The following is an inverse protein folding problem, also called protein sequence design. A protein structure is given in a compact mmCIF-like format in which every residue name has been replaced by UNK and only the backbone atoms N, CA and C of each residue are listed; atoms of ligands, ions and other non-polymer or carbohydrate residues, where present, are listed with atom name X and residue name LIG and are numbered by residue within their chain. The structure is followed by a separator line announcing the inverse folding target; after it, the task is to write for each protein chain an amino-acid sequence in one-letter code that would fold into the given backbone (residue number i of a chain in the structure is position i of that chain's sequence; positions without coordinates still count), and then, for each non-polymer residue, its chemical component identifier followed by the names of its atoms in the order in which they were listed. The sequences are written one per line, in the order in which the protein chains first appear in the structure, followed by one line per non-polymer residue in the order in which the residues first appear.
data_IF_447371841210
#
_entry.id   IF_447371841210
#
_cell.length_a   1.000
_cell.length_b   1.000
_cell.length_c   1.000
_cell.angle_alpha   90.00
_cell.angle_beta   90.00
_cell.angle_gamma   90.00
#
_symmetry.space_group_name_H-M   'P 1'
#
loop_
_entity.id
_entity.type
_entity.pdbx_description
1 polymer ?
#
# COMPACT_ATOMS: atom_id res chain seq x y z
N UNK A 1 -8.11 -42.93 63.70
CA UNK A 1 -7.53 -42.05 64.55
C UNK A 1 -5.88 -41.82 64.21
N UNK A 2 -5.62 -40.50 63.45
CA UNK A 2 -4.71 -39.78 63.21
C UNK A 2 -3.34 -40.44 62.57
N UNK A 3 -2.18 -40.02 62.21
CA UNK A 3 -2.91 -38.42 61.44
C UNK A 3 -1.42 -38.51 60.08
N UNK A 4 -1.87 -37.84 59.51
CA UNK A 4 -1.34 -36.67 58.37
C UNK A 4 0.22 -35.72 58.49
N UNK A 5 1.11 -35.82 57.98
CA UNK A 5 1.32 -34.25 56.89
C UNK A 5 2.61 -34.71 56.05
N UNK A 6 2.60 -34.04 54.57
CA UNK A 6 2.24 -33.15 54.01
C UNK A 6 3.56 -32.24 53.80
N UNK A 7 4.23 -32.51 52.90
CA UNK A 7 5.38 -31.64 52.90
C UNK A 7 5.28 -30.18 52.32
N UNK A 8 5.51 -29.57 52.86
CA UNK A 8 5.43 -27.78 52.37
C UNK A 8 6.60 -27.58 51.52
N UNK A 9 5.90 -27.02 50.41
CA UNK A 9 6.81 -26.25 49.33
C UNK A 9 7.68 -25.36 49.72
N UNK A 10 8.62 -24.84 50.11
CA UNK A 10 9.04 -23.61 50.52
C UNK A 10 8.85 -22.40 49.36
N UNK A 11 8.14 -21.60 49.74
CA UNK A 11 7.61 -20.28 48.38
C UNK A 11 9.23 -19.07 48.75
N UNK A 12 10.16 -19.46 47.44
CA UNK A 12 11.30 -19.11 47.08
C UNK A 12 10.77 -17.43 47.21
N UNK A 13 11.72 -16.58 48.09
CA UNK A 13 11.35 -15.05 48.27
C UNK A 13 11.62 -14.45 46.77
N UNK A 14 11.71 -13.36 46.76
CA UNK A 14 11.92 -12.52 45.53
C UNK A 14 13.41 -12.28 46.24
N UNK A 15 14.83 -12.81 44.55
CA UNK A 15 15.94 -12.55 44.98
C UNK A 15 16.07 -10.55 44.88
N UNK A 16 16.58 -10.17 45.91
CA UNK A 16 17.30 -8.99 46.56
C UNK A 16 18.79 -9.30 46.21
N UNK A 17 19.21 -8.26 45.00
CA UNK A 17 20.21 -8.37 44.46
C UNK A 17 21.30 -7.36 45.33
N UNK A 18 22.35 -8.47 45.58
CA UNK A 18 23.63 -8.00 47.02
C UNK A 18 24.42 -7.08 46.66
N UNK A 19 24.10 -5.58 47.26
CA UNK A 19 25.08 -4.52 46.98
C UNK A 19 26.96 -4.85 46.14
N UNK A 20 26.80 -5.95 46.37
CA UNK A 20 28.73 -6.59 45.89
C UNK A 20 28.72 -6.74 44.41
N UNK A 21 27.34 -7.35 43.59
CA UNK A 21 27.01 -7.25 42.09
C UNK A 21 27.00 -5.64 41.19
N UNK A 22 26.07 -5.27 41.98
CA UNK A 22 26.38 -3.70 41.11
C UNK A 22 27.08 -2.68 41.06
N UNK A 23 28.54 -2.90 42.10
CA UNK A 23 29.54 -1.84 42.72
C UNK A 23 30.31 -2.02 40.82
N UNK A 24 30.56 -3.00 40.17
CA UNK A 24 31.24 -2.63 38.56
C UNK A 24 30.33 -1.81 37.77
N UNK A 25 29.07 -1.79 37.85
CA UNK A 25 27.84 -0.68 36.87
C UNK A 25 28.25 0.49 38.00
N UNK A 26 28.15 0.21 38.51
CA UNK A 26 28.36 1.96 39.25
C UNK A 26 29.70 2.90 39.28
N UNK A 27 30.63 1.73 38.97
CA UNK A 27 32.05 2.12 38.44
C UNK A 27 32.09 2.98 36.82
N UNK A 28 31.70 2.07 36.23
CA UNK A 28 31.31 2.18 34.36
C UNK A 28 30.76 3.39 34.21
N UNK A 29 29.40 3.62 34.85
CA UNK A 29 28.69 4.74 35.54
C UNK A 29 29.37 6.19 35.41
N UNK A 30 29.87 6.01 36.18
CA UNK A 30 30.33 7.24 37.04
C UNK A 30 32.01 7.24 35.96
N UNK A 31 32.74 6.71 35.00
CA UNK A 31 33.68 6.77 34.19
C UNK A 31 32.71 7.78 32.73
N UNK A 32 31.30 6.85 32.52
CA UNK A 32 30.71 7.45 31.23
C UNK A 32 30.60 8.96 31.68
N UNK A 33 29.78 9.28 33.45
CA UNK A 33 29.32 10.83 33.57
C UNK A 33 31.01 11.69 33.60
N UNK A 34 31.81 11.25 33.67
CA UNK A 34 32.88 11.59 33.81
C UNK A 34 33.95 12.52 32.66
N UNK A 35 33.11 10.98 31.41
CA UNK A 35 33.57 11.79 29.85
C UNK A 35 32.89 12.49 29.48
N UNK A 36 31.51 12.54 29.73
CA UNK A 36 30.42 13.44 29.20
C UNK A 36 30.74 14.53 29.66
N UNK A 37 30.77 14.86 30.85
CA UNK A 37 30.91 16.40 31.23
C UNK A 37 32.39 16.94 30.94
N UNK A 38 33.11 16.11 30.87
CA UNK A 38 34.42 16.74 29.83
C UNK A 38 33.59 17.14 28.51
N UNK A 39 33.23 16.25 28.16
CA UNK A 39 32.98 16.58 26.38
C UNK A 39 31.70 18.08 26.28
N UNK A 40 30.96 18.30 27.32
CA UNK A 40 30.16 19.05 27.56
C UNK A 40 30.74 20.47 28.31
N UNK A 41 31.80 20.17 29.06
CA UNK A 41 33.11 20.87 29.26
C UNK A 41 33.73 22.23 27.56
N UNK A 42 33.84 21.22 26.79
CA UNK A 42 34.69 21.38 25.69
C UNK A 42 33.82 21.93 24.38
N UNK A 43 32.62 21.74 24.50
CA UNK A 43 31.56 22.13 23.62
C UNK A 43 31.73 23.61 23.44
N UNK A 44 31.69 24.19 22.43
CA UNK A 44 31.73 25.46 21.94
C UNK A 44 30.88 26.39 22.46
N UNK A 45 30.18 27.58 23.14
CA UNK A 45 29.38 28.38 23.44
C UNK A 45 28.41 28.62 22.22
N UNK A 46 29.05 29.19 21.06
CA UNK A 46 28.10 28.90 19.97
C UNK A 46 27.33 28.19 18.93
N UNK A 47 28.32 27.08 19.17
CA UNK A 47 27.40 25.77 18.85
C UNK A 47 26.66 24.98 19.25
N UNK A 48 26.95 24.93 20.56
CA UNK A 48 25.56 24.70 21.78
C UNK A 48 24.61 25.92 21.66
N UNK A 49 24.35 26.95 21.59
CA UNK A 49 24.00 27.68 21.35
C UNK A 49 23.05 27.41 20.36
N UNK A 50 23.29 26.93 18.98
CA UNK A 50 22.66 26.41 17.80
C UNK A 50 21.86 25.56 17.64
N UNK A 51 22.88 24.41 19.04
CA UNK A 51 22.24 22.61 19.59
C UNK A 51 20.95 23.16 20.36
N UNK A 52 21.04 23.93 21.26
CA UNK A 52 19.99 24.31 21.30
C UNK A 52 18.54 24.63 21.02
N UNK A 53 19.03 25.69 19.88
CA UNK A 53 17.78 26.24 19.17
C UNK A 53 17.13 25.12 18.02
N UNK A 54 17.67 24.41 17.58
CA UNK A 54 17.67 23.26 16.78
C UNK A 54 16.66 22.17 17.55
N UNK A 55 17.11 21.83 18.76
CA UNK A 55 16.86 21.02 19.53
C UNK A 55 15.14 21.48 19.90
N UNK A 56 15.29 22.87 20.72
CA UNK A 56 13.59 23.23 20.74
C UNK A 56 12.79 23.32 19.60
N UNK A 57 13.56 24.09 18.44
CA UNK A 57 12.77 23.67 17.40
C UNK A 57 11.67 22.81 16.77
N UNK A 58 12.34 21.18 16.90
CA UNK A 58 12.65 19.90 17.00
C UNK A 58 11.07 20.27 17.90
N UNK A 59 11.18 19.76 19.04
CA UNK A 59 10.07 19.74 19.66
C UNK A 59 9.27 20.71 19.91
N UNK A 60 9.12 21.94 19.15
CA UNK A 60 7.99 22.47 19.42
C UNK A 60 7.12 22.36 17.95
N UNK A 61 7.99 21.80 16.95
CA UNK A 61 7.16 20.99 15.80
C UNK A 61 6.46 19.73 15.74
N UNK A 62 6.99 19.25 16.73
CA UNK A 62 6.55 17.72 17.14
C UNK A 62 5.03 17.30 17.29
N UNK A 63 4.62 16.75 16.49
CA UNK A 63 3.32 16.44 16.60
C UNK A 63 2.81 15.68 17.64
N UNK A 64 3.35 14.64 18.87
CA UNK A 64 3.11 14.97 19.91
C UNK A 64 3.73 15.87 21.12
N UNK A 65 4.40 16.81 20.82
CA UNK A 65 4.27 18.20 21.40
C UNK A 65 2.94 19.13 21.38
N UNK A 66 2.87 18.92 20.03
CA UNK A 66 1.23 19.75 19.64
C UNK A 66 0.09 19.55 20.51
N UNK A 67 0.05 17.97 20.53
CA UNK A 67 -1.21 17.14 20.66
C UNK A 67 -1.34 16.89 22.46
N UNK A 68 -0.43 17.25 22.88
CA UNK A 68 0.04 17.20 24.46
C UNK A 68 -0.69 18.38 25.28
N UNK A 69 -1.43 17.93 26.49
CA UNK A 69 -2.43 19.25 27.20
C UNK A 69 -1.81 19.60 28.36
N UNK A 70 -1.01 18.36 29.16
CA UNK A 70 -0.35 18.25 30.00
C UNK A 70 1.05 17.91 30.48
N UNK A 71 2.54 18.14 30.76
CA UNK A 71 3.12 17.96 30.47
C UNK A 71 4.08 18.43 32.09
N UNK A 72 5.42 17.87 32.15
CA UNK A 72 6.37 17.50 33.13
C UNK A 72 7.56 18.02 31.81
N UNK A 73 8.10 19.14 32.53
CA UNK A 73 9.94 19.55 32.29
C UNK A 73 10.50 20.15 33.09
N UNK A 74 11.76 19.99 32.71
CA UNK A 74 12.89 20.80 33.29
C UNK A 74 13.15 21.84 33.07
N UNK A 75 13.44 22.77 34.30
CA UNK A 75 13.98 23.99 33.87
C UNK A 75 15.31 24.28 33.94
N UNK A 76 16.00 24.04 32.85
CA UNK A 76 17.28 23.61 32.00
C UNK A 76 18.75 24.82 33.02
N UNK A 77 19.42 24.47 33.33
CA UNK A 77 20.56 25.02 34.43
C UNK A 77 21.88 25.06 33.93
N UNK A 78 22.17 26.51 33.36
CA UNK A 78 23.23 26.64 32.58
C UNK A 78 24.52 26.41 33.35
N UNK A 79 24.75 26.52 34.55
CA UNK A 79 25.69 26.07 35.29
C UNK A 79 26.15 23.98 35.25
N UNK A 80 24.79 23.09 35.31
CA UNK A 80 24.75 21.59 34.77
C UNK A 80 24.75 21.37 33.36
N UNK A 81 24.69 23.18 32.41
CA UNK A 81 25.13 22.44 30.89
C UNK A 81 24.26 22.14 29.75
N UNK A 82 22.97 21.75 30.60
CA UNK A 82 21.64 21.17 30.19
C UNK A 82 21.34 21.38 28.73
N UNK A 83 20.82 21.13 27.93
CA UNK A 83 20.08 21.78 26.80
C UNK A 83 18.92 23.24 27.03
N UNK A 84 18.70 24.24 26.79
CA UNK A 84 18.26 24.66 26.57
C UNK A 84 16.58 24.69 26.26
N UNK A 85 15.74 24.90 27.47
CA UNK A 85 14.31 24.56 26.97
C UNK A 85 13.46 26.05 27.10
N UNK A 86 14.07 27.21 27.50
CA UNK A 86 13.26 28.28 27.70
C UNK A 86 12.00 28.85 26.50
N UNK A 87 12.04 28.24 25.23
CA UNK A 87 11.47 28.63 24.55
C UNK A 87 10.10 27.58 23.94
N UNK A 88 10.44 26.49 24.76
CA UNK A 88 9.51 25.41 24.78
C UNK A 88 8.91 25.59 26.08
N UNK A 89 9.58 26.20 26.97
CA UNK A 89 8.67 26.47 28.60
C UNK A 89 7.46 27.99 28.09
N UNK A 90 8.39 28.95 27.37
CA UNK A 90 7.88 29.91 26.78
C UNK A 90 6.34 29.77 26.05
N UNK A 91 6.40 28.47 25.13
CA UNK A 91 5.82 28.53 24.30
C UNK A 91 4.44 27.52 25.06
N UNK A 92 4.35 26.72 26.08
CA UNK A 92 3.31 26.44 27.07
C UNK A 92 2.82 27.13 28.10
N UNK A 93 3.51 27.97 28.43
CA UNK A 93 2.98 29.08 29.27
C UNK A 93 1.98 30.33 28.91
N UNK A 94 2.32 30.09 27.52
CA UNK A 94 1.63 31.21 26.74
C UNK A 94 -0.18 31.23 26.41
N UNK A 95 -0.33 32.35 27.75
CA UNK A 95 -1.76 32.51 27.82
C UNK A 95 -2.27 32.75 26.11
N UNK A 96 -3.19 32.23 25.86
CA UNK A 96 -3.60 33.03 24.10
C UNK A 96 -4.85 34.48 24.68
N UNK A 97 -4.12 35.32 24.62
CA UNK A 97 -4.90 36.65 24.93
C UNK A 97 -4.83 37.04 23.47
N UNK A 98 -6.35 37.68 22.80
CA UNK A 98 -6.35 38.26 21.19
C UNK A 98 -6.71 36.77 20.47
N UNK A 99 -8.06 37.13 20.01
CA UNK A 99 -8.43 37.06 18.46
C UNK A 99 -8.87 34.82 18.85
N UNK A 100 -10.24 35.04 19.19
CA UNK A 100 -11.84 33.75 18.41
C UNK A 100 -11.36 32.51 18.75
N UNK A 101 -9.90 32.44 18.59
CA UNK A 101 -9.93 30.61 19.40
C UNK A 101 -9.63 30.10 20.48
N UNK A 102 -10.31 29.90 20.99
CA UNK A 102 -9.87 29.01 22.56
C UNK A 102 -9.66 27.96 22.29
N UNK A 103 -7.76 27.89 22.09
CA UNK A 103 -6.85 26.67 22.19
C UNK A 103 -6.34 26.48 23.67
N UNK A 104 -7.66 25.90 24.35
CA UNK A 104 -7.13 25.05 25.58
C UNK A 104 -5.77 25.01 25.98
N UNK A 105 -5.24 26.06 26.97
CA UNK A 105 -3.59 25.76 27.25
C UNK A 105 -3.03 24.98 28.14
N UNK A 106 -1.75 24.74 27.42
CA UNK A 106 -1.07 23.28 28.13
C UNK A 106 -1.04 23.93 29.48
N UNK A 107 -1.20 22.88 30.65
CA UNK A 107 -0.39 23.11 32.51
C UNK A 107 1.37 22.46 31.97
N UNK A 108 1.91 22.89 32.76
CA UNK A 108 3.24 23.20 33.37
C UNK A 108 3.20 22.16 34.45
N UNK A 109 4.51 21.28 34.51
CA UNK A 109 4.99 21.01 35.56
C UNK A 109 6.15 20.89 36.06
N UNK A 110 7.16 21.03 37.04
CA UNK A 110 8.37 21.47 37.06
C UNK A 110 9.29 20.75 38.63
N UNK A 111 10.04 20.85 38.59
CA UNK A 111 10.68 19.91 39.40
C UNK A 111 10.99 20.31 40.31
N UNK A 112 10.75 20.48 41.95
CA UNK A 112 11.48 20.96 42.79
C UNK A 112 11.83 19.40 44.09
N UNK A 113 13.03 19.93 44.32
CA UNK A 113 13.98 18.51 44.87
C UNK A 113 13.75 19.27 46.64
N UNK A 114 13.23 18.09 47.71
CA UNK A 114 12.77 18.07 48.93
C UNK A 114 13.61 16.99 49.64
N UNK A 115 14.36 16.44 49.06
CA UNK A 115 15.96 16.05 50.02
C UNK A 115 17.05 15.68 49.43
N UNK A 116 17.63 14.74 49.88
CA UNK A 116 19.20 13.67 49.84
C UNK A 116 18.63 12.88 49.19
N UNK A 117 17.74 12.17 49.58
CA UNK A 117 17.25 10.78 48.97
C UNK A 117 16.10 10.52 48.19
N UNK A 118 16.78 11.20 46.94
CA UNK A 118 15.76 11.13 45.51
C UNK A 118 14.54 11.62 46.01
N UNK A 119 13.92 12.09 46.79
CA UNK A 119 12.35 12.80 46.35
C UNK A 119 12.32 14.16 46.09
N UNK A 120 11.71 13.83 44.76
CA UNK A 120 11.14 15.30 44.21
C UNK A 120 9.83 15.13 43.31
N UNK A 121 9.48 16.58 43.69
CA UNK A 121 7.80 16.96 43.58
C UNK A 121 7.61 17.52 41.90
N UNK A 122 6.88 17.20 41.31
CA UNK A 122 6.42 18.11 39.88
C UNK A 122 5.31 18.97 40.11
N UNK A 123 5.34 20.52 40.57
CA UNK A 123 4.91 20.83 40.49
C UNK A 123 4.02 22.10 39.45
N UNK A 124 2.89 22.33 39.59
CA UNK A 124 2.62 23.68 38.48
C UNK A 124 2.87 24.61 39.12
N UNK A 125 3.36 25.30 37.57
CA UNK A 125 3.41 26.78 37.21
C UNK A 125 2.64 27.59 36.01
N UNK A 126 2.03 28.53 36.55
CA UNK A 126 1.66 29.28 35.86
C UNK A 126 2.31 30.81 35.11
N UNK A 127 3.49 31.18 35.31
CA UNK A 127 4.34 31.95 34.59
C UNK A 127 5.67 31.56 35.25
N UNK A 128 6.94 31.91 34.54
CA UNK A 128 8.24 32.02 35.10
C UNK A 128 8.45 32.67 36.49
N UNK A 129 7.75 33.70 36.85
CA UNK A 129 7.94 34.34 37.79
C UNK A 129 8.00 33.58 39.50
N UNK A 130 7.13 32.01 39.00
CA UNK A 130 7.02 31.23 40.03
C UNK A 130 8.28 30.30 40.40
N UNK A 131 9.38 30.48 39.85
CA UNK A 131 10.19 30.18 40.23
C UNK A 131 11.06 30.72 41.10
N UNK A 132 11.73 30.25 42.02
CA UNK A 132 12.95 30.87 43.04
C UNK A 132 14.20 29.76 42.86
N UNK A 133 15.30 30.45 43.05
CA UNK A 133 16.54 29.95 42.83
C UNK A 133 16.68 29.40 44.47
N UNK A 134 16.92 27.44 44.30
CA UNK A 134 17.48 26.84 45.46
C UNK A 134 19.32 27.27 45.70
N UNK A 135 19.66 27.17 46.98
CA UNK A 135 21.53 26.97 47.53
C UNK A 135 22.25 26.51 46.22
N UNK A 136 21.85 26.10 45.03
CA UNK A 136 22.54 25.81 43.81
C UNK A 136 22.66 26.40 42.97
N UNK A 137 21.62 27.53 42.72
CA UNK A 137 21.08 28.60 41.99
C UNK A 137 20.34 27.85 40.50
N UNK A 138 20.03 26.65 41.28
CA UNK A 138 19.09 25.99 40.33
C UNK A 138 17.20 26.50 40.62
N UNK A 139 16.36 26.95 39.50
CA UNK A 139 15.62 27.64 39.81
C UNK A 139 14.28 26.31 39.73
N UNK A 140 13.62 26.20 40.90
CA UNK A 140 12.42 25.28 41.21
C UNK A 140 11.41 26.30 41.82
N UNK A 141 10.44 25.45 41.55
CA UNK A 141 8.78 26.45 41.82
C UNK A 141 9.01 26.59 43.41
N UNK A 142 7.93 27.82 43.66
CA UNK A 142 7.86 28.10 45.07
C UNK A 142 7.21 27.09 45.56
N UNK A 143 7.41 26.55 47.15
CA UNK A 143 6.57 26.25 47.48
C UNK A 143 4.99 26.08 47.43
N UNK A 144 4.65 27.76 47.63
CA UNK A 144 3.32 27.91 47.72
C UNK A 144 3.28 28.94 46.26
N UNK A 145 1.58 29.18 45.69
CA UNK A 145 1.64 30.03 44.82
C UNK A 145 1.44 31.37 45.18
N UNK A 146 1.22 32.56 44.49
CA UNK A 146 1.25 33.77 44.85
C UNK A 146 0.06 34.59 45.77
N UNK A 147 -0.99 33.70 45.51
CA UNK A 147 -2.29 33.43 47.12
C UNK A 147 -1.63 32.97 48.13
N UNK A 148 -0.53 32.29 47.73
CA UNK A 148 -0.02 31.66 49.42
C UNK A 148 -0.84 29.93 49.56
N UNK A 149 -1.14 29.51 48.64
CA UNK A 149 -1.90 28.24 47.89
C UNK A 149 -0.87 27.26 48.27
N UNK A 150 -1.42 26.18 48.53
CA UNK A 150 0.27 24.48 47.70
C UNK A 150 -0.47 24.66 46.64
N UNK A 151 0.57 24.82 45.49
CA UNK A 151 1.09 24.12 44.09
C UNK A 151 0.39 22.58 43.80
N UNK A 152 -0.26 22.30 43.24
CA UNK A 152 -0.95 21.13 42.57
C UNK A 152 0.74 20.30 42.18
N UNK A 153 0.66 19.50 42.90
CA UNK A 153 1.42 17.83 42.73
C UNK A 153 1.00 16.95 41.23
N UNK A 154 1.45 16.82 39.94
CA UNK A 154 1.16 15.69 39.68
C UNK A 154 0.87 14.30 40.33
N UNK A 155 1.03 14.21 41.28
CA UNK A 155 1.14 12.72 42.07
C UNK A 155 -0.44 12.98 42.27
N UNK A 156 -1.09 14.02 42.86
CA UNK A 156 -2.05 13.92 43.23
C UNK A 156 -3.37 14.71 41.95
N UNK A 157 -2.82 15.07 40.87
CA UNK A 157 -3.82 15.68 39.75
C UNK A 157 -4.64 14.51 39.70
N UNK A 158 -5.77 14.84 39.08
CA UNK A 158 -7.36 14.53 38.69
C UNK A 158 -6.96 14.00 37.05
N UNK A 159 -6.00 13.99 36.40
CA UNK A 159 -6.09 13.70 35.13
C UNK A 159 -4.21 13.11 34.77
N UNK A 160 -3.71 12.63 33.97
CA UNK A 160 -2.51 11.90 33.42
C UNK A 160 -1.61 12.97 32.77
N UNK A 161 -0.42 13.35 32.90
CA UNK A 161 0.56 13.88 32.04
C UNK A 161 0.53 12.97 30.26
N UNK A 162 0.86 14.04 29.31
CA UNK A 162 0.95 13.39 28.20
C UNK A 162 2.35 13.54 27.78
N UNK A 163 3.05 13.67 28.44
CA UNK A 163 4.43 14.33 28.09
C UNK A 163 5.46 14.53 29.00
N UNK A 164 6.86 13.96 28.82
CA UNK A 164 7.63 14.43 30.15
C UNK A 164 8.79 14.75 29.36
N UNK A 165 9.56 15.89 29.67
CA UNK A 165 10.49 15.91 28.66
C UNK A 165 11.80 15.89 30.07
N UNK A 166 12.63 15.18 29.41
CA UNK A 166 14.04 14.42 30.32
C UNK A 166 14.88 15.25 30.10
N UNK A 167 15.50 15.75 31.45
CA UNK A 167 17.26 15.94 31.19
C UNK A 167 18.15 14.39 31.25
N UNK A 168 19.43 14.81 31.20
CA UNK A 168 20.61 13.29 31.08
C UNK A 168 21.53 14.22 31.02
N UNK A 169 22.70 13.40 31.24
CA UNK A 169 24.32 13.32 31.24
C UNK A 169 24.38 12.07 30.03
N UNK A 170 24.37 11.16 29.79
CA UNK A 170 24.19 10.39 28.34
C UNK A 170 22.89 10.03 28.33
N UNK A 171 22.98 9.38 26.65
CA UNK A 171 21.80 8.37 26.32
C UNK A 171 22.29 7.44 25.33
N UNK A 172 21.88 6.54 25.21
CA UNK A 172 21.90 5.56 24.40
C UNK A 172 20.88 5.05 23.13
N UNK A 173 21.47 5.24 21.95
CA UNK A 173 19.95 4.91 20.86
C UNK A 173 18.96 3.64 21.54
N UNK A 174 19.06 2.69 22.39
CA UNK A 174 18.18 1.96 22.83
C UNK A 174 17.36 2.56 24.08
N UNK A 175 17.77 3.72 24.19
CA UNK A 175 16.57 4.86 25.43
C UNK A 175 17.16 4.53 26.75
N UNK A 176 18.31 3.96 27.10
CA UNK A 176 19.09 3.55 27.97
C UNK A 176 19.26 5.21 28.58
N UNK A 177 19.14 5.92 29.87
CA UNK A 177 19.18 6.73 29.97
C UNK A 177 20.68 6.88 31.44
N UNK A 178 21.75 7.82 31.69
CA UNK A 178 22.08 8.33 32.20
C UNK A 178 22.07 9.88 33.22
N UNK A 179 21.19 9.89 34.36
CA UNK A 179 21.36 10.69 34.85
C UNK A 179 22.51 11.30 35.66
N UNK A 180 22.92 12.42 36.82
CA UNK A 180 23.76 13.03 37.31
C UNK A 180 24.38 12.58 38.32
N UNK A 181 23.13 11.08 39.48
CA UNK A 181 23.94 10.27 39.79
C UNK A 181 22.88 10.36 41.34
N UNK A 182 21.63 11.49 41.42
CA UNK A 182 20.70 11.13 42.48
C UNK A 182 19.48 10.61 42.18
N UNK A 183 19.46 9.67 41.40
CA UNK A 183 18.42 9.05 41.36
C UNK A 183 16.94 9.55 40.95
N UNK A 184 16.81 10.81 41.23
CA UNK A 184 15.40 11.68 41.25
C UNK A 184 14.65 11.22 40.47
N UNK A 185 14.70 11.15 39.14
CA UNK A 185 13.89 11.23 37.95
C UNK A 185 13.47 10.02 37.81
N UNK A 186 14.43 8.45 38.21
CA UNK A 186 14.67 7.22 37.89
C UNK A 186 13.28 6.92 39.48
N UNK A 187 12.92 7.80 40.15
CA UNK A 187 12.12 7.35 41.46
C UNK A 187 10.82 7.70 40.57
N UNK A 188 11.01 9.01 40.83
CA UNK A 188 9.74 9.95 40.08
C UNK A 188 8.92 8.77 39.21
N UNK A 189 9.38 8.70 37.84
CA UNK A 189 9.17 7.93 36.77
C UNK A 189 8.56 6.76 37.29
N UNK A 190 8.78 5.55 38.02
CA UNK A 190 8.59 4.57 38.93
C UNK A 190 7.28 4.53 39.33
N UNK A 191 7.66 5.74 40.39
CA UNK A 191 5.55 5.73 41.10
C UNK A 191 5.21 6.62 40.00
N UNK A 192 4.92 7.33 39.28
CA UNK A 192 4.26 8.10 38.45
C UNK A 192 3.41 6.64 37.44
N UNK A 193 4.50 5.92 37.10
CA UNK A 193 4.07 5.00 36.15
C UNK A 193 3.20 4.03 36.72
N UNK A 194 3.58 3.75 38.05
CA UNK A 194 2.47 3.02 39.31
C UNK A 194 1.30 3.41 39.13
N UNK A 195 1.09 4.48 39.73
CA UNK A 195 -0.38 5.56 39.83
C UNK A 195 -0.62 5.67 38.55
N UNK A 196 -0.07 5.97 37.35
CA UNK A 196 -0.89 6.41 36.16
C UNK A 196 -1.90 4.50 36.16
N UNK A 197 -0.92 3.57 36.09
CA UNK A 197 -1.70 2.17 36.01
C UNK A 197 -2.75 1.90 36.99
N UNK A 198 -2.48 2.06 38.60
CA UNK A 198 -3.43 2.63 39.35
C UNK A 198 -5.01 3.14 39.24
N UNK A 199 -4.78 4.14 38.44
CA UNK A 199 -5.56 5.35 38.13
C UNK A 199 -6.26 4.78 36.57
N UNK A 200 -5.83 4.09 35.83
CA UNK A 200 -5.69 3.75 34.80
C UNK A 200 -5.81 4.75 33.24
N UNK A 201 -4.34 5.83 33.74
CA UNK A 201 -4.48 6.74 32.98
C UNK A 201 -3.37 6.49 31.79
N UNK A 202 -3.56 6.82 30.39
CA UNK A 202 -2.48 6.49 29.29
C UNK A 202 -0.65 6.92 30.49
N UNK A 203 -0.35 6.24 29.80
CA UNK A 203 1.66 6.62 30.15
C UNK A 203 2.07 7.23 29.08
N UNK A 204 2.28 8.55 30.19
CA UNK A 204 3.19 9.52 28.93
C UNK A 204 4.07 9.12 28.40
N UNK A 205 4.61 10.30 27.09
CA UNK A 205 5.68 9.72 26.48
C UNK A 205 6.94 10.67 26.59
N UNK A 206 7.85 9.70 27.44
CA UNK A 206 9.47 10.03 27.82
C UNK A 206 10.19 10.79 26.67
N UNK A 207 10.02 11.89 26.69
CA UNK A 207 11.44 12.23 25.79
C UNK A 207 12.32 13.38 26.50
N UNK A 208 13.77 12.34 25.98
CA UNK A 208 15.01 13.07 26.86
C UNK A 208 15.33 13.80 25.31
N UNK A 209 16.16 14.97 25.61
CA UNK A 209 16.75 16.55 25.05
C UNK A 209 18.23 16.17 25.36
N UNK A 210 19.05 15.90 23.87
CA UNK A 210 20.28 15.77 23.85
C UNK A 210 21.21 16.35 23.24
N UNK A 211 21.98 17.14 23.31
CA UNK A 211 23.24 17.61 22.70
C UNK A 211 23.86 15.84 21.77
N UNK A 212 24.13 16.27 20.77
CA UNK A 212 25.23 15.46 20.10
C UNK A 212 25.92 14.54 20.56
N UNK A 213 27.13 15.07 21.41
CA UNK A 213 27.73 14.64 22.00
C UNK A 213 27.33 13.87 23.47
N UNK A 214 26.17 13.94 23.66
CA UNK A 214 25.88 12.62 24.71
C UNK A 214 25.38 11.82 24.15
N UNK A 215 24.92 11.50 23.09
CA UNK A 215 24.57 10.33 22.21
C UNK A 215 25.41 9.46 22.03
N UNK A 216 25.47 7.97 23.08
CA UNK A 216 26.38 7.06 22.43
C UNK A 216 25.57 6.07 21.58
N UNK A 217 26.22 4.78 21.14
CA UNK A 217 25.91 3.72 20.44
C UNK A 217 25.17 2.73 21.63
N UNK A 218 24.53 1.66 21.31
CA UNK A 218 23.51 0.92 21.54
C UNK A 218 24.09 0.21 22.94
N UNK A 219 23.74 0.06 23.97
CA UNK A 219 24.47 -0.67 24.92
C UNK A 219 25.05 -0.08 26.05
N UNK A 220 25.84 0.75 25.19
CA UNK A 220 26.87 1.54 26.18
C UNK A 220 26.48 2.02 27.87
N UNK A 221 25.25 1.97 27.84
CA UNK A 221 25.08 2.48 29.01
C UNK A 221 24.79 1.59 29.70
N UNK A 222 25.51 1.26 30.74
CA UNK A 222 24.95 -0.07 31.97
C UNK A 222 23.92 0.14 32.76
N UNK A 223 22.68 -1.01 32.78
CA UNK A 223 21.82 -0.99 33.33
C UNK A 223 21.38 -1.23 34.89
N UNK A 224 20.77 -0.48 35.86
CA UNK A 224 20.31 -1.38 37.18
C UNK A 224 18.76 -1.52 36.95
N UNK A 225 17.90 -2.44 37.68
CA UNK A 225 16.80 -2.99 38.38
C UNK A 225 15.84 -1.63 38.17
N UNK A 226 16.47 -0.43 38.60
CA UNK A 226 16.15 0.88 39.32
C UNK A 226 15.86 1.91 37.82
N UNK A 227 16.31 1.83 36.38
CA UNK A 227 16.59 2.63 35.75
C UNK A 227 15.71 2.52 34.76
N UNK A 228 14.91 3.91 34.26
CA UNK A 228 14.29 4.15 33.67
C UNK A 228 14.19 4.21 32.23
N UNK A 229 13.13 3.70 31.09
CA UNK A 229 14.66 4.00 29.91
C UNK A 229 13.54 5.25 29.15
N UNK A 230 13.75 5.98 28.15
CA UNK A 230 13.26 7.19 27.34
C UNK A 230 12.57 6.01 26.04
N UNK A 231 11.21 6.79 25.86
CA UNK A 231 10.89 6.62 24.57
C UNK A 231 11.12 6.98 23.20
N UNK A 232 12.16 8.44 23.22
CA UNK A 232 12.65 9.26 22.40
C UNK A 232 13.52 9.84 22.88
N UNK A 233 14.73 10.02 22.32
CA UNK A 233 15.72 11.27 21.84
C UNK A 233 15.40 12.67 20.87
N UNK A 234 15.16 13.54 21.29
CA UNK A 234 15.81 14.90 20.46
C UNK A 234 17.17 15.51 20.42
N UNK A 235 17.59 14.92 19.46
CA UNK A 235 18.85 16.02 19.02
C UNK A 235 19.01 16.83 17.77
N UNK A 236 19.95 17.90 18.10
CA UNK A 236 19.89 18.64 16.85
C UNK A 236 19.64 17.95 15.23
N UNK A 237 20.11 17.27 15.21
CA UNK A 237 20.15 15.78 13.66
C UNK A 237 18.33 15.73 13.22
N UNK A 238 17.61 15.62 14.25
CA UNK A 238 16.29 15.11 14.26
C UNK A 238 15.60 14.25 15.75
N UNK A 239 14.42 13.63 15.53
CA UNK A 239 14.03 13.01 16.43
C UNK A 239 14.60 11.53 16.73
N UNK A 240 14.50 10.51 17.48
CA UNK A 240 15.28 9.43 17.27
C UNK A 240 13.77 8.39 18.20
N UNK A 241 12.82 7.76 17.49
CA UNK A 241 11.69 7.28 18.03
C UNK A 241 12.34 5.91 18.66
N UNK A 242 12.13 5.70 19.98
CA UNK A 242 13.05 4.49 20.63
C UNK A 242 11.76 2.97 20.84
N UNK A 243 10.81 3.50 21.25
CA UNK A 243 9.77 2.61 21.97
C UNK A 243 8.26 2.76 20.90
N UNK A 244 7.92 1.48 20.72
CA UNK A 244 6.57 1.24 19.79
C UNK A 244 5.74 2.75 19.84
N UNK A 245 5.54 3.03 21.22
CA UNK A 245 4.74 4.52 21.77
C UNK A 245 5.25 5.80 20.85
N UNK A 246 6.64 6.06 20.92
CA UNK A 246 6.70 6.95 20.45
C UNK A 246 6.57 6.94 18.59
N UNK A 247 7.16 5.79 17.75
CA UNK A 247 6.95 5.68 16.60
C UNK A 247 5.73 6.06 16.42
N UNK A 248 4.58 5.12 17.07
CA UNK A 248 3.30 5.42 16.41
C UNK A 248 2.19 6.99 16.91
N UNK A 249 3.10 7.45 17.76
CA UNK A 249 3.10 9.07 17.88
C UNK A 249 3.87 9.77 16.96
N UNK A 250 4.93 9.67 16.37
CA UNK A 250 5.68 10.38 15.84
C UNK A 250 5.10 10.21 14.36
N UNK A 251 4.05 9.29 13.47
CA UNK A 251 3.98 8.77 12.73
C UNK A 251 2.47 9.38 12.19
N UNK A 252 1.58 9.71 13.22
CA UNK A 252 0.64 9.77 13.49
C UNK A 252 -0.22 10.66 12.80
N UNK A 253 0.78 11.94 11.60
CA UNK A 253 0.80 12.48 10.83
C UNK A 253 1.03 12.37 9.48
N UNK A 254 0.72 11.52 8.50
CA UNK A 254 1.29 11.86 7.15
C UNK A 254 0.99 12.89 6.73
N UNK A 255 2.24 13.08 6.49
CA UNK A 255 2.52 14.69 5.77
C UNK A 255 1.60 14.25 4.30
N UNK A 256 1.11 15.75 4.31
CA UNK A 256 -0.31 15.89 3.20
C UNK A 256 0.74 15.26 2.04
N UNK A 257 2.00 15.29 1.55
CA UNK A 257 2.80 14.55 0.49
C UNK A 257 2.57 13.32 0.27
N UNK A 258 2.45 12.99 1.13
CA UNK A 258 1.87 11.06 0.95
C UNK A 258 0.68 11.06 0.86
N UNK A 259 -0.31 11.58 1.47
CA UNK A 259 -1.99 11.51 0.73
C UNK A 259 -1.88 12.00 -0.22
N UNK A 260 -1.54 12.98 -0.71
CA UNK A 260 -0.92 13.45 -2.56
C UNK A 260 -0.86 12.51 -3.40
N UNK A 261 0.04 11.99 -2.77
CA UNK A 261 1.26 10.71 -3.59
C UNK A 261 -0.11 9.50 -4.18
N UNK A 262 -0.61 8.99 -2.72
CA UNK A 262 -1.56 8.15 -3.25
C UNK A 262 -2.95 8.64 -4.06
N UNK A 263 -3.15 9.82 -3.74
CA UNK A 263 -4.36 9.98 -4.37
C UNK A 263 -3.91 10.36 -5.57
N UNK A 264 -3.05 10.39 -6.19
CA UNK A 264 -1.85 10.45 -7.54
C UNK A 264 -1.95 8.95 -8.14
N UNK A 265 -1.54 8.67 -7.57
CA UNK A 265 -1.28 7.05 -7.75
C UNK A 265 -2.93 6.07 -8.27
N UNK A 266 -3.73 6.86 -7.34
CA UNK A 266 -5.15 5.79 -7.32
C UNK A 266 -5.73 6.86 -8.27
N UNK A 267 -5.65 8.05 -8.94
CA UNK A 267 -6.31 8.72 -10.20
C UNK A 267 -5.62 7.88 -11.36
N UNK A 268 -3.91 7.72 -11.21
CA UNK A 268 -3.52 7.16 -12.39
C UNK A 268 -3.40 5.91 -12.62
N UNK A 269 -3.93 4.75 -11.81
CA UNK A 269 -4.60 3.54 -11.67
C UNK A 269 -6.08 3.74 -12.52
N UNK A 270 -7.06 4.37 -11.41
CA UNK A 270 -8.28 4.73 -12.36
C UNK A 270 -8.52 5.12 -13.53
N UNK A 271 -7.35 6.19 -14.63
CA UNK A 271 -7.36 6.95 -15.76
C UNK A 271 -6.95 6.02 -16.78
N UNK A 272 -5.50 4.82 -16.04
CA UNK A 272 -5.31 4.01 -16.98
C UNK A 272 -6.57 2.85 -17.87
N UNK A 273 -5.85 3.48 -19.24
CA UNK A 273 -7.39 2.93 -19.94
C UNK A 273 -7.19 1.42 -19.75
N UNK A 274 -8.14 0.50 -18.93
CA UNK A 274 -8.14 -0.74 -19.18
C UNK A 274 -8.49 -0.97 -20.76
N UNK A 275 -6.94 -1.49 -21.26
CA UNK A 275 -6.80 -1.30 -22.81
C UNK A 275 -7.83 -2.70 -23.40
N UNK A 276 -8.87 -2.01 -23.83
CA UNK A 276 -9.92 -2.65 -24.38
C UNK A 276 -9.11 -3.31 -25.66
N UNK A 277 -8.70 -4.48 -25.49
CA UNK A 277 -8.20 -5.06 -26.98
C UNK A 277 -9.31 -5.55 -27.57
N UNK A 278 -9.56 -4.11 -28.82
CA UNK A 278 -10.53 -4.18 -29.73
C UNK A 278 -10.32 -5.37 -30.87
N UNK A 279 -9.19 -6.51 -30.69
CA UNK A 279 -8.54 -7.06 -31.37
C UNK A 279 -7.65 -8.16 -30.62
N UNK A 280 -7.08 -9.40 -31.34
CA UNK A 280 -5.87 -10.15 -30.84
C UNK A 280 -4.65 -9.51 -30.01
N UNK A 281 -3.90 -9.75 -29.07
CA UNK A 281 -2.92 -9.04 -28.42
C UNK A 281 -1.94 -8.84 -29.44
N UNK A 282 -1.12 -8.05 -29.45
CA UNK A 282 0.27 -7.58 -30.47
C UNK A 282 1.08 -8.61 -29.85
N UNK A 283 1.93 -8.58 -30.62
CA UNK A 283 3.20 -10.00 -30.45
C UNK A 283 4.35 -9.30 -29.50
N UNK A 284 5.09 -9.76 -28.43
CA UNK A 284 5.73 -9.21 -27.67
C UNK A 284 7.39 -9.74 -28.51
N UNK A 285 7.15 -10.63 -29.28
CA UNK A 285 8.38 -11.65 -30.15
C UNK A 285 8.29 -11.46 -31.33
N UNK A 286 9.53 -12.03 -32.88
CA UNK A 286 9.34 -11.69 -34.03
C UNK A 286 8.10 -13.08 -34.55
N UNK A 287 8.10 -14.21 -33.53
CA UNK A 287 7.34 -14.98 -34.07
C UNK A 287 7.31 -15.82 -32.36
N UNK A 288 5.73 -16.75 -32.59
CA UNK A 288 5.47 -17.84 -31.75
C UNK A 288 4.88 -19.16 -32.52
N UNK A 289 5.12 -20.00 -33.11
CA UNK A 289 4.77 -20.78 -33.71
C UNK A 289 3.97 -21.80 -33.07
N UNK A 290 2.36 -21.75 -32.70
CA UNK A 290 1.59 -22.48 -31.78
C UNK A 290 2.03 -23.73 -31.62
N UNK A 291 2.18 -24.20 -30.85
CA UNK A 291 2.05 -26.21 -30.08
C UNK A 291 0.64 -26.50 -29.77
N UNK A 292 0.26 -26.48 -31.32
CA UNK A 292 -1.42 -27.26 -31.39
C UNK A 292 -1.15 -28.79 -30.16
N UNK A 293 -0.08 -29.26 -30.09
CA UNK A 293 -0.46 -30.42 -29.32
C UNK A 293 -0.45 -29.88 -27.46
N UNK A 294 0.04 -29.31 -27.15
CA UNK A 294 -0.42 -28.06 -25.87
C UNK A 294 -1.39 -27.57 -25.65
N UNK A 295 -2.10 -27.96 -24.10
CA UNK A 295 -3.30 -27.44 -23.89
C UNK A 295 -2.84 -25.89 -24.19
N UNK A 296 -4.27 -25.00 -24.79
CA UNK A 296 -3.97 -23.68 -25.07
C UNK A 296 -4.06 -23.06 -23.58
N UNK A 297 -3.72 -21.71 -23.41
CA UNK A 297 -3.36 -20.52 -22.39
C UNK A 297 -4.93 -20.13 -22.73
N UNK A 298 -5.33 -19.52 -21.78
CA UNK A 298 -6.65 -18.70 -21.42
C UNK A 298 -6.55 -17.74 -22.94
N UNK A 299 -5.82 -17.38 -23.32
CA UNK A 299 -6.01 -16.31 -25.24
C UNK A 299 -5.17 -17.09 -25.96
N UNK A 300 -4.66 -17.84 -26.21
CA UNK A 300 -3.40 -18.37 -27.23
C UNK A 300 -2.76 -19.70 -26.93
N UNK A 301 -1.92 -20.46 -27.94
CA UNK A 301 -1.09 -21.48 -27.45
C UNK A 301 0.02 -21.59 -27.10
N UNK A 302 0.58 -22.46 -26.44
CA UNK A 302 1.68 -22.23 -26.29
C UNK A 302 2.81 -22.21 -27.07
N UNK A 303 4.06 -21.42 -27.03
CA UNK A 303 5.24 -21.81 -28.50
C UNK A 303 5.28 -23.04 -28.37
N UNK A 304 6.02 -23.41 -29.78
CA UNK A 304 7.03 -24.54 -29.98
C UNK A 304 8.27 -23.83 -29.73
N UNK A 305 9.40 -24.52 -28.96
CA UNK A 305 10.71 -24.05 -28.60
C UNK A 305 11.51 -23.92 -29.96
N UNK A 306 12.09 -22.50 -29.68
CA UNK A 306 12.43 -22.18 -31.63
C UNK A 306 13.43 -23.01 -31.81
N UNK A 307 14.63 -24.06 -31.15
CA UNK A 307 15.27 -25.18 -32.04
C UNK A 307 14.91 -25.82 -32.94
N UNK A 308 13.41 -26.04 -32.47
CA UNK A 308 12.69 -26.96 -33.45
C UNK A 308 11.42 -26.57 -34.53
N UNK A 309 11.88 -24.81 -34.56
CA UNK A 309 11.52 -23.97 -35.73
C UNK A 309 12.52 -23.91 -36.83
N UNK A 310 11.40 -24.28 -38.22
CA UNK A 310 11.83 -24.50 -39.55
C UNK A 310 11.77 -23.25 -40.29
N UNK A 311 12.16 -23.48 -41.88
CA UNK A 311 11.14 -21.99 -42.62
C UNK A 311 10.00 -22.85 -43.15
N UNK A 312 9.57 -24.41 -42.68
CA UNK A 312 8.21 -25.01 -43.32
C UNK A 312 7.39 -23.83 -42.64
N UNK A 313 7.44 -23.71 -41.28
CA UNK A 313 6.64 -23.59 -40.34
C UNK A 313 5.78 -22.60 -40.73
N UNK A 314 6.70 -21.29 -41.40
CA UNK A 314 6.18 -20.09 -41.96
C UNK A 314 5.17 -19.98 -43.22
N UNK A 315 5.25 -21.21 -43.89
CA UNK A 315 4.57 -21.51 -45.38
C UNK A 315 3.14 -22.17 -45.22
N UNK A 316 2.47 -21.81 -45.89
CA UNK A 316 0.81 -21.88 -46.19
C UNK A 316 0.38 -22.16 -47.29
N UNK A 317 0.49 -23.98 -47.76
CA UNK A 317 -0.12 -23.96 -49.00
C UNK A 317 -1.90 -24.49 -48.93
N UNK A 318 -2.30 -24.69 -47.97
CA UNK A 318 -3.44 -25.38 -47.64
C UNK A 318 -5.02 -24.03 -48.47
N UNK A 319 -4.96 -23.01 -48.90
CA UNK A 319 -5.50 -22.70 -50.20
C UNK A 319 -5.61 -22.62 -51.16
N UNK A 320 -4.58 -23.43 -51.47
CA UNK A 320 -4.24 -23.63 -52.76
C UNK A 320 -5.62 -24.74 -53.73
N UNK A 321 -6.11 -25.62 -53.14
CA UNK A 321 -6.72 -26.82 -53.23
C UNK A 321 -8.39 -26.21 -53.51
N UNK A 322 -9.31 -25.87 -54.67
CA UNK A 322 -10.96 -26.01 -54.37
C UNK A 322 -11.06 -27.06 -53.46
N UNK A 323 -12.34 -26.22 -52.23
CA UNK A 323 -13.00 -27.16 -51.52
C UNK A 323 -14.30 -28.26 -52.08
N UNK A 324 -14.78 -28.79 -51.88
CA UNK A 324 -15.65 -30.04 -52.14
C UNK A 324 -17.54 -29.12 -51.63
N UNK A 325 -17.89 -28.51 -52.28
CA UNK A 325 -19.00 -27.76 -52.55
C UNK A 325 -20.28 -28.43 -53.11
N UNK A 326 -20.02 -30.49 -52.85
CA UNK A 326 -21.13 -30.58 -52.82
C UNK A 326 -21.86 -31.15 -51.56
N UNK A 327 -22.49 -30.27 -51.09
CA UNK A 327 -23.20 -30.27 -49.68
C UNK A 327 -24.34 -29.56 -50.03
N UNK A 328 -25.17 -28.93 -48.86
CA UNK A 328 -26.40 -28.60 -48.66
C UNK A 328 -26.64 -27.01 -48.80
N UNK A 329 -25.18 -26.73 -48.60
CA UNK A 329 -25.03 -25.18 -48.65
C UNK A 329 -24.62 -25.27 -50.45
N UNK A 330 -24.18 -25.70 -50.93
CA UNK A 330 -23.55 -25.53 -52.38
C UNK A 330 -22.01 -25.11 -52.10
N UNK A 331 -21.63 -24.46 -50.82
CA UNK A 331 -20.42 -23.67 -50.69
C UNK A 331 -19.10 -24.46 -49.45
N UNK A 332 -17.93 -24.04 -49.94
CA UNK A 332 -17.00 -24.73 -48.37
C UNK A 332 -16.03 -23.48 -48.04
N UNK A 333 -15.89 -23.48 -47.31
CA UNK A 333 -14.43 -23.00 -46.72
C UNK A 333 -13.42 -23.84 -46.27
N UNK A 334 -12.37 -23.43 -46.57
CA UNK A 334 -11.15 -24.01 -46.25
C UNK A 334 -10.02 -23.16 -45.53
N UNK A 335 -10.10 -23.58 -44.52
CA UNK A 335 -9.84 -22.40 -43.07
C UNK A 335 -7.82 -22.04 -42.99
N UNK A 336 -7.50 -21.18 -43.17
CA UNK A 336 -5.97 -20.80 -43.08
C UNK A 336 -6.06 -19.99 -41.62
N UNK A 337 -6.00 -20.52 -40.49
CA UNK A 337 -6.22 -19.99 -39.27
C UNK A 337 -5.17 -20.65 -38.23
N UNK A 338 -5.00 -19.67 -37.22
CA UNK A 338 -3.89 -20.70 -36.00
C UNK A 338 -4.54 -22.36 -35.99
N UNK A 339 -5.23 -22.66 -36.16
CA UNK A 339 -5.46 -24.53 -36.08
C UNK A 339 -4.93 -25.25 -37.44
N UNK A 340 -4.75 -24.58 -38.31
CA UNK A 340 -4.13 -25.08 -39.53
C UNK A 340 -3.06 -24.49 -39.59
N UNK A 341 -2.75 -23.30 -39.53
CA UNK A 341 -1.38 -22.08 -39.93
C UNK A 341 -0.76 -22.16 -38.51
N UNK A 342 -0.06 -22.79 -37.80
CA UNK A 342 0.39 -22.58 -36.52
C UNK A 342 1.10 -21.30 -36.00
N UNK A 343 1.54 -20.75 -37.05
CA UNK A 343 2.56 -19.20 -37.38
C UNK A 343 1.87 -18.02 -37.38
N UNK A 344 0.52 -18.21 -37.49
CA UNK A 344 -0.57 -16.71 -37.05
C UNK A 344 -0.26 -17.08 -35.57
N UNK A 345 -0.02 -17.54 -34.90
CA UNK A 345 -0.23 -16.98 -33.01
C UNK A 345 0.42 -16.51 -32.67
N UNK A 346 -0.11 -15.18 -32.11
CA UNK A 346 0.29 -13.66 -31.56
C UNK A 346 -0.02 -13.14 -32.56
N UNK A 347 -0.13 -12.99 -33.76
CA UNK A 347 -0.03 -12.23 -35.02
C UNK A 347 -0.92 -11.43 -35.23
N UNK A 348 -2.51 -11.89 -35.12
CA UNK A 348 -3.40 -11.20 -34.93
C UNK A 348 -4.12 -11.24 -36.58
N UNK A 349 -3.70 -12.13 -37.41
CA UNK A 349 -4.02 -12.14 -38.56
C UNK A 349 -4.20 -13.82 -39.13
N UNK A 350 -5.53 -14.04 -39.83
CA UNK A 350 -5.58 -15.43 -40.39
C UNK A 350 -6.50 -14.75 -42.13
N UNK A 351 -6.51 -15.79 -42.87
CA UNK A 351 -7.25 -15.89 -44.19
C UNK A 351 -8.03 -17.09 -44.60
N UNK A 352 -8.90 -17.30 -45.48
CA UNK A 352 -9.47 -18.47 -45.70
C UNK A 352 -9.99 -18.50 -47.17
N UNK A 353 -10.09 -19.16 -47.75
CA UNK A 353 -10.61 -19.55 -48.84
C UNK A 353 -11.90 -19.87 -48.91
N UNK A 354 -12.79 -19.60 -50.17
CA UNK A 354 -14.39 -19.82 -49.65
C UNK A 354 -14.47 -20.25 -51.49
N UNK A 355 -14.33 -21.68 -51.77
CA UNK A 355 -15.17 -21.82 -53.06
C UNK A 355 -16.94 -22.35 -53.19
N UNK A 356 -17.32 -21.57 -53.70
CA UNK A 356 -18.95 -21.61 -53.97
C UNK A 356 -19.60 -21.94 -55.56
N UNK A 357 -20.34 -22.91 -55.49
CA UNK A 357 -20.73 -23.30 -56.69
C UNK A 357 -22.07 -22.44 -57.11
N UNK A 358 -22.48 -22.97 -58.62
CA UNK A 358 -23.84 -22.08 -59.30
C UNK A 358 -24.46 -22.21 -58.01
N UNK A 359 -25.45 -21.06 -57.60
CA UNK A 359 -26.44 -20.85 -56.93
C UNK A 359 -26.57 -21.51 -55.39
N UNK A 360 -24.80 -21.46 -54.95
CA UNK A 360 -24.37 -22.07 -53.70
C UNK A 360 -24.55 -20.74 -53.06
N UNK A 361 -24.36 -21.10 -51.62
CA UNK A 361 -24.38 -20.02 -50.39
C UNK A 361 -23.74 -20.48 -49.53
N UNK A 362 -23.14 -19.49 -48.82
CA UNK A 362 -22.26 -19.21 -47.08
C UNK A 362 -23.34 -18.39 -46.23
N UNK A 363 -24.37 -19.67 -46.23
CA UNK A 363 -25.16 -18.93 -44.87
C UNK A 363 -25.21 -17.73 -44.00
N UNK A 364 -26.06 -17.17 -44.08
CA UNK A 364 -25.98 -16.17 -42.39
C UNK A 364 -25.31 -16.23 -41.49
N UNK A 365 -23.89 -15.99 -41.20
CA UNK A 365 -23.13 -15.67 -40.16
C UNK A 365 -22.42 -14.96 -40.19
N UNK A 366 -21.53 -15.28 -38.74
CA UNK A 366 -20.92 -14.10 -37.69
C UNK A 366 -19.65 -13.94 -37.71
N UNK A 367 -18.57 -12.96 -37.35
CA UNK A 367 -17.44 -13.54 -36.86
C UNK A 367 -17.01 -12.93 -35.34
N UNK A 368 -17.12 -13.39 -34.12
CA UNK A 368 -17.51 -12.83 -32.75
C UNK A 368 -15.91 -11.81 -32.75
N UNK A 369 -14.84 -12.39 -33.14
CA UNK A 369 -13.56 -11.77 -32.65
C UNK A 369 -13.11 -11.32 -33.78
N UNK A 370 -13.70 -10.69 -34.95
CA UNK A 370 -12.74 -10.39 -36.02
C UNK A 370 -13.42 -9.80 -37.19
N UNK A 371 -13.24 -8.79 -37.51
CA UNK A 371 -13.97 -8.06 -38.84
C UNK A 371 -12.95 -8.78 -40.40
N UNK A 372 -13.86 -9.24 -40.71
CA UNK A 372 -13.45 -9.55 -42.40
C UNK A 372 -12.99 -8.63 -43.45
N UNK A 373 -12.43 -9.05 -44.47
CA UNK A 373 -12.02 -8.22 -45.38
C UNK A 373 -12.01 -9.42 -46.98
N UNK A 374 -12.37 -9.72 -48.10
CA UNK A 374 -12.51 -10.24 -48.95
C UNK A 374 -12.33 -9.92 -49.96
N UNK A 375 -11.70 -10.54 -51.54
CA UNK A 375 -11.54 -10.33 -52.57
C UNK A 375 -12.34 -11.25 -53.35
N UNK A 376 -13.32 -11.30 -54.18
CA UNK A 376 -13.71 -11.97 -55.40
C UNK A 376 -11.99 -12.36 -56.13
N UNK A 377 -12.13 -13.64 -56.33
CA UNK A 377 -10.80 -14.08 -57.50
C UNK A 377 -11.54 -14.97 -58.90
N UNK A 378 -12.61 -15.24 -58.59
CA UNK A 378 -13.27 -15.58 -59.59
C UNK A 378 -14.98 -15.56 -59.67
N UNK A 379 -15.76 -15.86 -60.38
CA UNK A 379 -17.07 -16.05 -60.78
C UNK A 379 -18.16 -14.63 -60.13
N UNK A 380 -19.49 -14.79 -59.78
CA UNK A 380 -19.80 -13.48 -59.53
C UNK A 380 -20.93 -13.82 -58.21
N UNK A 381 -20.65 -12.79 -57.43
CA UNK A 381 -20.97 -13.57 -55.78
C UNK A 381 -21.88 -12.13 -55.07
N UNK A 382 -22.86 -12.00 -54.83
CA UNK A 382 -24.04 -11.08 -54.04
C UNK A 382 -23.00 -11.73 -52.72
N UNK A 383 -22.88 -10.19 -52.22
CA UNK A 383 -21.94 -10.27 -50.91
C UNK A 383 -23.07 -9.01 -50.13
N UNK A 384 -23.38 -9.58 -48.84
CA UNK A 384 -24.76 -8.67 -48.18
C UNK A 384 -23.97 -8.86 -46.63
N UNK A 385 -24.75 -7.81 -45.92
CA UNK A 385 -24.59 -7.97 -44.43
C UNK A 385 -25.58 -6.82 -43.50
N UNK A 386 -25.98 -7.16 -42.71
CA UNK A 386 -26.61 -6.49 -41.88
C UNK A 386 -26.27 -5.77 -40.08
N UNK A 387 -26.21 -4.27 -40.38
CA UNK A 387 -26.56 -3.92 -39.47
C UNK A 387 -26.95 -3.94 -38.07
N UNK A 388 -26.48 -2.92 -36.82
CA UNK A 388 -27.43 -3.26 -35.72
C UNK A 388 -28.60 -2.64 -35.50
N UNK A 389 -28.66 -1.34 -36.67
CA UNK A 389 -30.09 -0.82 -37.02
C UNK A 389 -30.89 -1.73 -37.95
N UNK A 390 -30.81 -2.78 -38.19
CA UNK A 390 -31.41 -3.60 -39.47
C UNK A 390 -31.44 -3.14 -40.64
N UNK A 391 -30.40 -2.37 -41.09
CA UNK A 391 -29.93 -2.12 -42.36
C UNK A 391 -29.50 -3.09 -43.49
N UNK A 392 -29.61 -3.47 -44.08
CA UNK A 392 -29.12 -4.80 -45.19
C UNK A 392 -28.44 -3.40 -46.53
N UNK A 393 -27.28 -3.85 -46.35
CA UNK A 393 -26.18 -3.49 -47.22
C UNK A 393 -26.08 -4.90 -47.96
N UNK A 394 -26.05 -4.62 -49.82
CA UNK A 394 -25.36 -5.74 -50.00
C UNK A 394 -24.67 -5.34 -51.63
N UNK A 395 -24.04 -5.74 -52.33
CA UNK A 395 -23.53 -5.70 -53.79
C UNK A 395 -23.26 -6.71 -54.63
N UNK A 396 -23.42 -7.04 -55.71
CA UNK A 396 -22.91 -7.97 -56.99
C UNK A 396 -21.44 -7.34 -56.91
N UNK A 397 -20.69 -8.80 -56.86
CA UNK A 397 -19.18 -8.28 -56.92
C UNK A 397 -18.31 -9.25 -57.73
N UNK A 398 -17.42 -8.45 -58.42
CA UNK A 398 -17.06 -9.34 -59.99
C UNK A 398 -15.52 -9.47 -59.83
N UNK A 399 -14.72 -10.46 -60.44
CA UNK A 399 -13.59 -10.67 -59.65
C UNK A 399 -12.20 -9.27 -59.33
N UNK A 400 -11.38 -9.28 -58.74
CA UNK A 400 -10.64 -8.12 -58.58
C UNK A 400 -11.65 -6.96 -57.47
N UNK A 401 -12.81 -7.39 -57.44
CA UNK A 401 -13.49 -6.42 -56.12
C UNK A 401 -13.51 -6.89 -54.68
N UNK A 402 -13.12 -6.03 -53.98
CA UNK A 402 -13.02 -5.76 -52.96
C UNK A 402 -14.33 -5.86 -51.34
N UNK A 403 -14.35 -6.53 -50.37
CA UNK A 403 -15.79 -6.01 -49.71
C UNK A 403 -14.85 -5.78 -48.40
N UNK A 404 -15.66 -5.23 -46.60
CA UNK A 404 -15.10 -5.44 -45.75
C UNK A 404 -16.84 -5.92 -44.98
N UNK A 405 -16.51 -6.62 -44.04
CA UNK A 405 -17.75 -6.98 -42.96
C UNK A 405 -16.97 -6.45 -41.67
N UNK A 406 -17.76 -5.62 -40.79
CA UNK A 406 -17.69 -4.68 -40.12
C UNK A 406 -17.71 -6.44 -38.73
N UNK A 407 -16.55 -6.26 -37.09
CA UNK A 407 -16.73 -7.47 -36.59
C UNK A 407 -18.01 -7.76 -36.11
N UNK A 408 -18.30 -9.20 -36.08
CA UNK A 408 -19.67 -9.52 -35.49
C UNK A 408 -21.29 -9.47 -35.81
N UNK A 409 -21.11 -8.52 -37.34
CA UNK A 409 -22.40 -8.57 -37.88
C UNK A 409 -22.43 -9.83 -38.88
N UNK A 410 -24.03 -10.09 -39.05
CA UNK A 410 -24.54 -10.94 -39.68
C UNK A 410 -24.40 -10.64 -40.86
N UNK A 411 -23.30 -11.95 -41.84
CA UNK A 411 -23.44 -11.32 -43.41
C UNK A 411 -23.40 -12.81 -43.95
N UNK A 412 -23.34 -12.99 -45.39
CA UNK A 412 -23.48 -14.41 -46.28
C UNK A 412 -23.06 -13.69 -47.31
N UNK A 413 -22.42 -14.80 -48.58
CA UNK A 413 -22.00 -15.13 -49.59
C UNK A 413 -23.35 -15.55 -50.50
N UNK A 414 -23.68 -15.23 -51.53
CA UNK A 414 -24.42 -15.85 -52.57
C UNK A 414 -23.87 -16.41 -54.19
N UNK A 415 -23.75 -17.09 -55.06
CA UNK A 415 -23.28 -16.89 -55.79
C UNK A 415 -24.40 -17.06 -57.26
N UNK A 416 -24.15 -15.81 -57.28
CA UNK A 416 -25.53 -15.13 -58.97
C UNK A 416 -25.18 -15.61 -60.15
N UNK A 417 -23.59 -16.00 -60.14
CA UNK A 417 -23.10 -16.64 -61.10
C UNK A 417 -23.29 -17.64 -61.88
N UNK A 418 -22.92 -18.18 -63.15
CA UNK A 418 -23.48 -19.74 -64.09
C UNK A 418 -22.06 -20.51 -63.89
N UNK A 419 -21.33 -19.90 -62.81
CA UNK A 419 -19.93 -20.82 -62.84
C UNK A 419 -19.51 -20.79 -61.66
N UNK A 420 -18.80 -21.50 -61.14
CA UNK A 420 -17.93 -21.53 -59.76
C UNK A 420 -17.55 -20.44 -59.41
N UNK A 421 -17.60 -19.78 -58.29
CA UNK A 421 -16.85 -18.39 -57.68
C UNK A 421 -16.09 -19.12 -56.62
N UNK A 422 -14.46 -18.00 -56.22
CA UNK A 422 -14.13 -18.34 -55.40
C UNK A 422 -13.61 -16.90 -54.60
N UNK A 423 -13.46 -16.81 -53.97
CA UNK A 423 -13.36 -15.74 -52.85
C UNK A 423 -12.10 -16.30 -51.55
N UNK A 424 -10.99 -14.81 -51.73
CA UNK A 424 -10.27 -15.10 -50.60
C UNK A 424 -10.27 -13.86 -49.71
N UNK A 425 -10.34 -14.33 -48.35
CA UNK A 425 -10.89 -13.73 -46.85
C UNK A 425 -9.72 -13.67 -45.89
N UNK A 426 -9.75 -11.97 -45.48
CA UNK A 426 -8.52 -11.97 -44.10
C UNK A 426 -9.21 -11.69 -43.21
N UNK A 427 -8.41 -11.83 -41.89
CA UNK A 427 -9.42 -10.99 -40.77
C UNK A 427 -8.11 -11.05 -39.92
N UNK A 428 -8.88 -9.38 -39.10
CA UNK A 428 -7.85 -9.13 -37.69
C UNK A 428 -7.94 -10.11 -36.40
N UNK A 429 -7.75 -11.32 -36.38
CA UNK A 429 -7.61 -12.20 -35.72
C UNK A 429 -7.01 -13.46 -36.41
N UNK A 430 -6.24 -13.87 -35.36
CA UNK A 430 -5.65 -15.51 -35.80
C UNK A 430 -6.49 -16.40 -35.77
N UNK A 431 -8.44 -16.00 -34.68
CA UNK A 431 -8.99 -17.03 -34.71
C UNK A 431 -10.30 -16.33 -34.86
N UNK A 432 -10.62 -16.08 -35.98
CA UNK A 432 -12.00 -15.29 -35.90
C UNK A 432 -13.31 -15.70 -34.92
N UNK A 433 -13.25 -16.79 -35.07
CA UNK A 433 -14.35 -18.07 -35.04
C UNK A 433 -15.58 -17.42 -35.83
N UNK A 434 -16.06 -18.60 -36.04
CA UNK A 434 -17.72 -18.91 -37.18
C UNK A 434 -18.96 -19.43 -36.00
N UNK A 435 -20.11 -18.65 -36.19
CA UNK A 435 -21.32 -18.51 -35.68
C UNK A 435 -22.22 -18.48 -37.20
N UNK A 436 -22.17 -19.69 -37.26
CA UNK A 436 -22.99 -20.16 -38.60
C UNK A 436 -24.80 -19.97 -38.04
N UNK A 437 -25.57 -18.79 -38.15
CA UNK A 437 -27.11 -18.55 -37.54
C UNK A 437 -28.00 -19.88 -38.08
N UNK A 438 -28.07 -20.26 -38.91
CA UNK A 438 -28.82 -21.24 -39.17
C UNK A 438 -28.75 -23.05 -38.32
N UNK A 439 -27.50 -23.43 -38.20
CA UNK A 439 -26.90 -23.91 -37.79
C UNK A 439 -26.82 -23.66 -36.28
N UNK A 440 -26.61 -22.89 -35.79
CA UNK A 440 -26.68 -22.51 -34.25
C UNK A 440 -27.33 -22.39 -33.72
N UNK A 441 -29.34 -21.73 -34.59
CA UNK A 441 -30.33 -21.75 -33.77
C UNK A 441 -31.14 -23.38 -33.88
N UNK A 442 -30.58 -24.31 -34.75
CA UNK A 442 -31.63 -25.07 -34.98
C UNK A 442 -30.99 -26.86 -34.93
N UNK A 443 -29.70 -26.50 -34.93
CA UNK A 443 -28.75 -27.62 -34.97
C UNK A 443 -27.70 -28.07 -33.35
N UNK A 444 -27.98 -27.13 -32.32
CA UNK A 444 -26.97 -26.62 -31.09
C UNK A 444 -27.17 -27.74 -30.65
N UNK A 445 -26.20 -28.63 -29.70
CA UNK A 445 -26.15 -29.20 -28.78
C UNK A 445 -25.56 -28.74 -27.58
N UNK A 446 -26.21 -29.33 -26.53
CA UNK A 446 -27.61 -30.06 -26.31
C UNK A 446 -29.21 -28.57 -27.57
N UNK A 447 -29.78 -28.69 -27.66
CA UNK A 447 -30.96 -27.99 -28.31
C UNK A 447 -31.41 -26.81 -27.28
N UNK A 448 -31.24 -25.83 -28.50
CA UNK A 448 -32.35 -24.81 -27.79
C UNK A 448 -33.91 -25.14 -27.61
N UNK A 449 -34.39 -24.62 -26.30
CA UNK A 449 -36.11 -25.27 -25.95
C UNK A 449 -37.01 -24.44 -27.21
N UNK A 450 -37.74 -25.38 -27.42
CA UNK A 450 -38.83 -25.44 -28.62
C UNK A 450 -39.66 -24.13 -28.53
N UNK A 451 -39.63 -24.15 -27.02
CA UNK A 451 -40.39 -22.94 -26.65
C UNK A 451 -39.75 -21.08 -26.96
N UNK A 452 -38.56 -21.48 -27.03
CA UNK A 452 -37.53 -19.98 -27.21
C UNK A 452 -37.69 -20.22 -28.59
N UNK A 453 -37.37 -20.95 -29.29
CA UNK A 453 -37.57 -20.87 -31.03
C UNK A 453 -38.62 -20.76 -31.27
N UNK A 454 -39.93 -21.21 -31.18
CA UNK A 454 -41.11 -20.63 -31.18
C UNK A 454 -41.44 -19.52 -30.94
N UNK A 455 -41.30 -18.80 -29.71
CA UNK A 455 -41.83 -17.23 -29.59
C UNK A 455 -40.81 -16.08 -30.22
N UNK A 456 -39.06 -16.50 -30.43
CA UNK A 456 -38.72 -16.16 -30.98
C UNK A 456 -38.97 -15.94 -32.23
N UNK A 457 -39.51 -16.51 -33.55
CA UNK A 457 -39.75 -17.02 -34.72
C UNK A 457 -41.06 -16.65 -35.23
N UNK A 458 -42.07 -17.06 -33.91
CA UNK A 458 -43.94 -16.46 -34.13
C UNK A 458 -44.37 -17.77 -34.83
N UNK A 459 -43.87 -18.84 -35.00
CA UNK A 459 -44.01 -19.68 -35.39
C UNK A 459 -44.85 -21.31 -34.37
N UNK A 460 -44.85 -22.25 -34.72
CA UNK A 460 -45.61 -23.69 -34.36
C UNK A 460 -44.56 -24.45 -33.79
N UNK A 461 -44.36 -25.71 -33.23
CA UNK A 461 -43.63 -26.74 -33.28
C UNK A 461 -43.07 -27.66 -34.26
N UNK A 462 -44.45 -27.91 -34.66
CA UNK A 462 -44.52 -28.55 -36.09
C UNK A 462 -43.37 -27.65 -37.22
N UNK A 463 -43.57 -26.31 -37.38
CA UNK A 463 -42.19 -25.64 -38.17
C UNK A 463 -41.18 -25.51 -37.69
N UNK A 464 -40.76 -25.56 -36.37
CA UNK A 464 -39.61 -25.59 -35.69
C UNK A 464 -38.57 -27.37 -35.95
N UNK A 465 -39.75 -28.51 -35.92
CA UNK A 465 -39.07 -29.18 -36.20
C UNK A 465 -38.83 -30.17 -37.33
N UNK A 466 -39.63 -29.47 -38.20
CA UNK A 466 -39.52 -29.09 -39.60
C UNK A 466 -38.17 -28.50 -40.36
N UNK A 467 -37.36 -27.08 -39.51
CA UNK A 467 -36.43 -26.73 -39.77
C UNK A 467 -35.28 -27.73 -39.48
N UNK A 468 -35.32 -28.41 -38.51
CA UNK A 468 -34.49 -28.85 -37.62
C UNK A 468 -34.12 -30.46 -38.12
N UNK A 469 -35.01 -31.02 -38.98
CA UNK A 469 -34.90 -31.69 -39.67
C UNK A 469 -34.35 -31.61 -41.05
N UNK A 470 -33.50 -30.41 -41.06
CA UNK A 470 -32.57 -30.32 -41.92
C UNK A 470 -31.21 -29.51 -42.11
N UNK A 471 -30.75 -29.96 -40.54
CA UNK A 471 -29.45 -29.91 -39.93
C UNK A 471 -29.57 -31.41 -39.69
#
# INVERSE_FOLDING_TARGET
MRSSAADGGKIGSSGDVSATELDPIFKQKRLIRSKVRKSLKEMDPSHRAMEDDAIQRLVLDAPWFKSSKRLCAYISCRALREVDTSKVLAKILQTSDKDEQKLEGKTLYVPRVEDKNSYMRMLNISSMDDLIANSMDILEPAPVDSGGNERENVMHASEGIDLVLLPGLAFDKSGRRLGRGGGYYDTFLRNYQQLANEKNWKQPLLVALSYSVQIMDDGVIPITPNDVFVDALVSPTGIIPISSAAIQRHTKHPSKYILMAALLCIVVFLLAPFLSNAADPDPLSDFCIADLNSSPTFANFPCKPTSNVTSEDFFFDGLMKEGNTSNMFGSKVTPGNVLTFPALNMLGLSMNRLDIAPNGLNPPHTHPRSTESGVVISGKVLVGFVTTGNVFYSKVLVPGQMFVIPRGLVHFEKNVGNKKAVIITAFNSQNPGVVVVPTTLFDAQPSISDDVLKQTFQIDSSVVHGIESKF
#
